data_IF_616696538471
#
_entry.id   IF_616696538471
#
_cell.length_a   1.000
_cell.length_b   1.000
_cell.length_c   1.000
_cell.angle_alpha   90.00
_cell.angle_beta   90.00
_cell.angle_gamma   90.00
#
_symmetry.space_group_name_H-M   'P 1'
#
loop_
_entity.id
_entity.type
_entity.pdbx_description
1 polymer ?
#
# COMPACT_ATOMS: atom_id res chain seq x y z
N UNK A 1 38.76 14.84 1.48
CA UNK A 1 37.22 15.66 1.72
C UNK A 1 36.21 14.90 2.09
N UNK A 2 35.80 15.20 3.46
CA UNK A 2 34.24 14.62 3.28
C UNK A 2 33.12 15.27 2.95
N UNK A 3 32.08 14.59 1.80
CA UNK A 3 30.79 15.27 1.84
C UNK A 3 29.59 15.31 2.80
N UNK A 4 29.67 15.57 3.78
CA UNK A 4 28.54 15.94 5.09
C UNK A 4 27.48 16.00 4.00
N UNK A 5 27.43 16.54 2.75
CA UNK A 5 26.43 16.85 1.90
C UNK A 5 25.50 15.79 1.32
N UNK A 6 26.19 14.24 1.06
CA UNK A 6 25.53 13.49 0.70
C UNK A 6 25.53 11.87 1.64
N UNK A 7 25.83 12.83 3.27
CA UNK A 7 26.00 11.50 4.07
C UNK A 7 25.17 11.46 5.57
N UNK A 8 24.47 12.93 5.12
CA UNK A 8 23.41 13.86 6.57
C UNK A 8 22.03 13.56 6.00
N UNK A 9 20.99 12.78 6.49
CA UNK A 9 20.10 12.58 6.45
C UNK A 9 19.45 13.90 6.47
N UNK A 10 18.07 14.38 5.63
CA UNK A 10 17.73 15.27 5.49
C UNK A 10 17.09 15.47 6.82
N UNK A 11 16.14 15.12 7.60
CA UNK A 11 15.74 14.65 9.34
C UNK A 11 16.57 15.92 9.70
N UNK A 12 18.03 15.30 10.29
CA UNK A 12 19.07 15.97 11.22
C UNK A 12 19.42 17.30 10.26
N UNK A 13 19.38 17.52 9.52
CA UNK A 13 19.20 18.78 8.83
C UNK A 13 18.26 20.06 9.25
N UNK A 14 16.82 19.04 9.12
CA UNK A 14 15.89 19.97 9.24
C UNK A 14 15.78 20.23 11.11
N UNK A 15 16.22 19.08 12.00
CA UNK A 15 16.45 19.79 13.69
C UNK A 15 17.51 20.71 13.64
N UNK A 16 18.62 20.40 13.28
CA UNK A 16 19.74 21.60 12.76
C UNK A 16 19.16 23.11 12.49
N UNK A 17 18.57 23.33 11.51
CA UNK A 17 17.94 24.37 11.03
C UNK A 17 16.81 24.96 11.75
N UNK A 18 16.00 24.07 12.59
CA UNK A 18 15.20 24.51 13.37
C UNK A 18 15.78 25.13 14.52
N UNK A 19 16.75 24.31 15.13
CA UNK A 19 17.86 24.97 16.38
C UNK A 19 18.36 26.28 16.41
N UNK A 20 18.86 26.26 14.92
CA UNK A 20 19.34 27.61 14.10
C UNK A 20 18.74 28.51 14.15
N UNK A 21 17.49 28.56 14.30
CA UNK A 21 16.08 29.59 14.00
C UNK A 21 16.50 29.97 12.22
N UNK A 22 16.82 28.64 11.86
CA UNK A 22 16.78 28.51 10.10
C UNK A 22 15.42 28.14 9.68
N UNK A 23 14.30 29.24 8.99
CA UNK A 23 13.43 28.44 9.15
C UNK A 23 13.11 27.91 7.48
N UNK A 24 13.57 28.21 6.54
CA UNK A 24 13.64 28.39 5.21
C UNK A 24 14.36 26.63 5.04
N UNK A 25 15.55 26.72 5.40
CA UNK A 25 16.14 25.42 5.49
C UNK A 25 15.39 24.30 5.92
N UNK A 26 14.88 24.77 7.11
CA UNK A 26 13.73 23.66 7.88
C UNK A 26 12.85 23.27 6.84
N UNK A 27 12.00 23.64 6.35
CA UNK A 27 10.98 23.63 5.40
C UNK A 27 11.44 23.26 4.39
N UNK A 28 12.41 23.46 3.37
CA UNK A 28 13.09 22.83 2.64
C UNK A 28 13.96 21.08 3.04
N UNK A 29 14.75 21.20 4.22
CA UNK A 29 14.93 19.88 4.16
C UNK A 29 13.94 18.74 4.96
N UNK A 30 12.66 19.48 5.31
CA UNK A 30 11.33 18.66 5.93
C UNK A 30 10.99 17.90 4.55
N UNK A 31 10.58 18.64 3.48
CA UNK A 31 10.31 17.98 2.23
C UNK A 31 11.18 17.42 1.74
N UNK A 32 12.45 17.40 1.55
CA UNK A 32 13.77 16.22 1.18
C UNK A 32 13.65 14.84 1.74
N UNK A 33 12.88 15.23 3.11
CA UNK A 33 12.84 14.00 3.77
C UNK A 33 11.55 12.80 2.91
N UNK A 34 10.99 13.27 2.08
CA UNK A 34 9.85 12.76 1.46
C UNK A 34 9.75 12.33 -0.10
N UNK A 35 10.45 13.54 -0.79
CA UNK A 35 11.68 13.69 -2.24
C UNK A 35 12.47 12.41 -2.43
N UNK A 36 13.19 12.09 -0.95
CA UNK A 36 14.13 11.12 -1.27
C UNK A 36 13.59 9.63 -0.92
N UNK A 37 12.51 9.52 0.31
CA UNK A 37 12.01 8.22 0.34
C UNK A 37 11.19 7.74 -0.68
N UNK A 38 10.57 8.76 -1.20
CA UNK A 38 9.46 8.49 -2.06
C UNK A 38 9.54 7.16 -2.99
N UNK A 39 10.46 8.07 -4.32
CA UNK A 39 10.82 7.31 -5.24
C UNK A 39 11.53 6.08 -5.13
N UNK A 40 12.54 5.46 -4.12
CA UNK A 40 12.64 4.59 -3.38
C UNK A 40 11.71 3.40 -2.80
N UNK A 41 10.64 3.89 -2.32
CA UNK A 41 9.37 3.02 -2.13
C UNK A 41 8.51 3.08 -3.19
N UNK A 42 8.60 3.18 -4.17
CA UNK A 42 7.76 3.35 -5.08
C UNK A 42 8.57 2.30 -6.13
N UNK A 43 9.55 2.04 -6.24
CA UNK A 43 10.75 1.46 -7.24
C UNK A 43 10.40 -0.12 -6.24
N UNK A 44 10.26 -0.36 -5.14
CA UNK A 44 10.21 -1.55 -3.98
C UNK A 44 8.79 -2.04 -4.72
N UNK A 45 7.60 -1.06 -4.65
CA UNK A 45 6.26 -1.46 -5.40
C UNK A 45 6.85 -2.48 -6.43
N UNK A 46 7.36 -1.53 -7.58
CA UNK A 46 7.42 -2.00 -8.81
C UNK A 46 8.12 -3.33 -9.28
N UNK A 47 9.55 -3.39 -8.15
CA UNK A 47 9.97 -4.84 -7.93
C UNK A 47 9.14 -6.12 -7.34
N UNK A 48 8.32 -5.47 -6.19
CA UNK A 48 7.15 -6.83 -5.58
C UNK A 48 6.33 -7.09 -7.13
N UNK A 49 5.95 -5.99 -7.83
CA UNK A 49 4.73 -6.79 -8.96
C UNK A 49 5.97 -7.47 -9.67
N UNK A 50 6.55 -7.29 -10.14
CA UNK A 50 7.98 -7.66 -10.97
C UNK A 50 7.73 -9.22 -10.78
N UNK A 51 8.46 -9.22 -9.37
CA UNK A 51 8.90 -10.47 -8.73
C UNK A 51 7.62 -11.45 -8.82
N UNK A 52 6.35 -10.93 -8.55
CA UNK A 52 5.06 -11.83 -8.54
C UNK A 52 4.71 -12.30 -9.82
N UNK A 53 4.72 -11.15 -10.72
CA UNK A 53 4.68 -11.09 -12.02
C UNK A 53 5.70 -12.70 -12.71
N UNK A 54 7.00 -12.50 -12.45
CA UNK A 54 7.54 -13.44 -12.82
C UNK A 54 7.36 -14.82 -11.89
N UNK A 55 6.42 -15.15 -11.10
CA UNK A 55 6.02 -16.02 -10.15
C UNK A 55 5.04 -16.63 -10.85
N UNK A 56 4.00 -15.84 -11.22
CA UNK A 56 2.58 -16.10 -12.20
C UNK A 56 3.02 -16.58 -13.96
N UNK A 57 4.35 -16.37 -14.48
CA UNK A 57 5.15 -16.62 -15.19
C UNK A 57 5.67 -18.19 -15.84
N UNK A 58 6.57 -18.27 -14.55
CA UNK A 58 7.19 -20.02 -14.45
C UNK A 58 6.12 -20.70 -12.97
N UNK A 59 5.29 -20.72 -12.68
CA UNK A 59 4.55 -21.30 -11.70
C UNK A 59 2.98 -21.36 -11.74
N UNK A 60 2.52 -20.59 -12.73
CA UNK A 60 0.98 -20.27 -13.12
C UNK A 60 0.30 -19.38 -11.70
N UNK A 61 -0.62 -18.61 -12.33
CA UNK A 61 -1.28 -17.71 -11.64
C UNK A 61 -1.69 -17.76 -10.02
N UNK A 62 -1.68 -19.16 -9.72
CA UNK A 62 -2.33 -19.21 -8.35
C UNK A 62 -1.02 -19.67 -7.29
N UNK A 63 0.24 -19.98 -7.74
CA UNK A 63 1.43 -19.70 -7.25
C UNK A 63 1.47 -18.22 -6.98
N UNK A 64 0.81 -17.01 -7.25
CA UNK A 64 0.70 -15.45 -6.73
C UNK A 64 0.48 -15.51 -4.84
N UNK A 65 -0.92 -16.16 -5.39
CA UNK A 65 -1.45 -16.43 -3.60
C UNK A 65 -0.60 -16.98 -2.85
N UNK A 66 0.52 -18.35 -3.34
CA UNK A 66 0.94 -19.22 -2.34
C UNK A 66 2.00 -17.96 -2.04
N UNK A 67 2.70 -17.29 -2.68
CA UNK A 67 3.86 -16.46 -2.40
C UNK A 67 3.00 -15.44 -1.41
N UNK A 68 1.99 -14.68 -1.69
CA UNK A 68 1.83 -13.35 -0.81
C UNK A 68 1.21 -14.14 0.94
N UNK A 69 0.90 -15.26 0.63
CA UNK A 69 0.44 -15.93 2.06
C UNK A 69 1.55 -16.28 2.36
N UNK A 70 2.71 -16.92 2.09
CA UNK A 70 3.43 -17.04 2.33
C UNK A 70 4.34 -15.88 3.21
N UNK A 71 4.23 -14.91 2.52
CA UNK A 71 4.84 -13.40 3.07
C UNK A 71 3.40 -12.87 4.71
N UNK A 72 2.47 -13.15 4.12
CA UNK A 72 1.36 -13.03 4.70
C UNK A 72 1.78 -13.37 6.57
N UNK A 73 2.19 -14.94 6.46
CA UNK A 73 2.69 -15.69 7.18
C UNK A 73 3.73 -15.50 8.02
N UNK A 74 4.70 -15.01 7.45
CA UNK A 74 6.35 -14.86 7.65
C UNK A 74 6.26 -13.62 8.42
N UNK A 75 5.73 -12.40 7.61
CA UNK A 75 6.21 -11.09 8.11
C UNK A 75 5.29 -10.50 8.52
N UNK A 76 3.38 -10.70 7.90
CA UNK A 76 3.13 -9.57 8.68
C UNK A 76 2.09 -10.06 9.68
N UNK A 77 1.44 -11.88 10.06
CA UNK A 77 1.52 -12.40 10.93
C UNK A 77 1.49 -11.34 12.41
N UNK A 78 2.61 -11.60 12.81
CA UNK A 78 3.51 -11.19 13.88
C UNK A 78 3.31 -9.78 13.98
N UNK A 79 3.11 -9.05 13.03
CA UNK A 79 2.61 -6.97 13.36
C UNK A 79 1.20 -7.34 13.74
N UNK A 80 0.02 -7.98 12.91
CA UNK A 80 -0.68 -7.90 12.88
C UNK A 80 -1.36 -8.67 14.37
N UNK A 81 -1.15 -9.58 14.53
CA UNK A 81 -1.54 -10.46 16.14
C UNK A 81 -1.25 -9.42 17.18
N UNK A 82 0.43 -8.57 17.33
CA UNK A 82 0.43 -8.14 18.05
C UNK A 82 -0.25 -6.74 17.96
N UNK A 83 -0.82 -6.21 17.17
CA UNK A 83 -1.84 -5.21 16.95
C UNK A 83 -3.70 -5.33 17.45
N UNK A 84 -3.66 -6.91 17.65
CA UNK A 84 -4.72 -7.43 17.77
C UNK A 84 -4.69 -7.49 19.11
N UNK A 85 -3.55 -7.57 20.05
CA UNK A 85 -3.55 -7.65 21.85
C UNK A 85 -3.79 -6.34 22.16
N UNK A 86 -3.68 -5.14 21.51
CA UNK A 86 -4.21 -3.87 22.02
C UNK A 86 -5.38 -3.14 21.25
N UNK A 87 -5.82 -4.10 20.45
CA UNK A 87 -7.10 -3.34 20.15
C UNK A 87 -7.14 -2.60 18.62
N UNK A 88 -8.82 -2.68 18.03
CA UNK A 88 -8.85 -2.06 16.77
C UNK A 88 -8.77 -1.17 16.94
N UNK A 89 -9.03 -0.13 17.58
CA UNK A 89 -8.35 1.29 17.44
C UNK A 89 -6.66 1.88 17.18
N UNK A 90 -5.91 0.95 17.68
CA UNK A 90 -4.52 0.78 17.21
C UNK A 90 -4.29 0.43 15.87
N UNK A 91 -5.15 -0.34 15.18
CA UNK A 91 -5.43 -0.72 13.83
C UNK A 91 -5.49 0.65 13.36
N UNK A 92 -6.36 1.19 14.07
CA UNK A 92 -7.26 2.18 12.99
C UNK A 92 -5.78 3.29 12.93
N UNK A 93 -5.11 3.85 13.83
CA UNK A 93 -3.78 4.63 14.14
C UNK A 93 -2.87 4.21 12.72
N UNK A 94 -2.43 3.11 13.26
CA UNK A 94 -1.51 2.16 12.36
C UNK A 94 -1.50 2.25 11.12
N UNK A 95 -3.27 2.24 10.43
CA UNK A 95 -3.81 2.07 9.25
C UNK A 95 -3.18 3.57 8.54
N UNK A 96 -3.76 4.41 9.37
CA UNK A 96 -3.91 5.67 9.29
C UNK A 96 -2.46 6.06 8.63
N UNK A 97 -1.30 5.90 9.82
CA UNK A 97 0.07 6.24 9.46
C UNK A 97 0.49 5.72 8.16
N UNK A 98 0.23 4.39 7.85
CA UNK A 98 0.19 3.57 7.18
C UNK A 98 0.27 4.28 5.50
N UNK A 99 -1.07 4.75 5.13
CA UNK A 99 -1.53 5.49 4.47
C UNK A 99 -0.53 6.67 4.15
N UNK A 100 -0.93 7.78 5.20
CA UNK A 100 0.07 8.90 5.22
C UNK A 100 1.66 8.91 4.72
N UNK A 101 2.00 7.65 5.03
CA UNK A 101 4.10 7.20 4.95
C UNK A 101 3.69 6.64 3.25
N UNK A 102 2.87 5.75 2.60
CA UNK A 102 3.25 5.81 1.56
C UNK A 102 2.29 6.97 0.12
N UNK A 103 1.53 8.19 1.25
CA UNK A 103 1.45 9.00 0.32
C UNK A 103 0.17 8.66 0.01
N UNK A 104 -0.82 8.36 -0.01
CA UNK A 104 -2.21 8.33 -0.73
C UNK A 104 -2.77 9.59 -0.06
N UNK A 105 -3.70 9.38 -0.86
CA UNK A 105 -4.90 10.77 -1.38
C UNK A 105 -6.25 9.62 -0.30
N UNK A 106 -6.76 10.56 0.60
CA UNK A 106 -7.77 9.69 1.48
C UNK A 106 -8.28 10.50 2.12
N UNK A 107 -9.80 10.16 2.93
CA UNK A 107 -10.15 10.67 3.76
C UNK A 107 -10.76 9.71 4.60
N UNK A 108 -11.13 9.87 6.03
CA UNK A 108 -11.50 8.81 6.80
C UNK A 108 -13.53 9.37 7.09
N UNK A 109 -14.15 8.77 7.24
CA UNK A 109 -15.76 8.58 7.70
C UNK A 109 -15.47 7.27 8.86
N UNK A 110 -16.30 7.76 10.08
CA UNK A 110 -16.66 7.18 10.95
C UNK A 110 -17.87 7.12 12.15
N UNK A 111 -18.26 5.96 11.99
CA UNK A 111 -19.55 6.03 12.80
C UNK A 111 -19.70 5.16 14.28
N UNK A 112 -20.49 4.46 15.24
CA UNK A 112 -20.64 3.73 15.76
C UNK A 112 -20.18 2.37 15.47
N UNK A 113 -20.25 1.71 14.67
CA UNK A 113 -19.32 0.50 14.18
C UNK A 113 -18.06 0.11 13.80
N UNK A 114 -18.02 1.17 12.42
CA UNK A 114 -16.92 1.29 12.12
C UNK A 114 -15.90 2.32 11.46
N UNK A 115 -14.48 2.16 11.16
CA UNK A 115 -13.85 3.55 10.50
C UNK A 115 -14.44 3.08 9.06
N UNK A 116 -14.30 3.75 8.31
CA UNK A 116 -13.90 3.68 6.93
C UNK A 116 -12.90 4.54 6.47
N UNK A 117 -12.34 4.34 5.66
CA UNK A 117 -10.92 4.84 4.92
C UNK A 117 -11.31 4.82 3.14
N UNK A 118 -11.22 6.14 3.05
CA UNK A 118 -11.96 5.78 1.39
C UNK A 118 -10.69 6.49 0.31
N UNK A 119 -10.38 5.29 -0.30
CA UNK A 119 -8.85 6.41 -0.67
C UNK A 119 -9.18 6.38 -2.20
N UNK A 120 -9.15 8.18 -2.33
CA UNK A 120 -9.46 8.93 -3.96
C UNK A 120 -7.80 8.12 -4.77
N UNK A 121 -6.46 8.44 -4.66
CA UNK A 121 -5.15 7.92 -5.03
C UNK A 121 -4.64 6.55 -4.16
N UNK A 122 -5.00 5.49 -4.43
CA UNK A 122 -3.89 4.70 -3.77
C UNK A 122 -2.54 4.69 -4.60
N UNK A 123 -1.46 5.09 -3.44
CA UNK A 123 -0.46 5.79 -3.93
C UNK A 123 0.92 3.97 -4.58
N UNK A 124 0.13 3.00 -4.36
CA UNK A 124 0.82 1.54 -4.82
C UNK A 124 0.68 1.15 -5.97
N UNK A 125 -1.01 0.44 -5.75
CA UNK A 125 -1.13 -0.41 -7.21
C UNK A 125 -2.07 0.43 -7.82
N UNK A 126 -2.78 1.26 -6.98
CA UNK A 126 -3.77 2.46 -8.03
C UNK A 126 -2.22 3.48 -8.93
N UNK A 127 -1.51 3.72 -8.36
CA UNK A 127 -0.33 4.24 -8.83
C UNK A 127 0.54 3.63 -10.34
N UNK A 128 0.32 2.20 -10.41
CA UNK A 128 0.90 1.46 -10.93
C UNK A 128 -0.42 1.82 -12.51
N UNK A 129 -1.42 1.32 -11.80
CA UNK A 129 -2.15 1.61 -13.07
C UNK A 129 -2.32 2.96 -13.28
N UNK A 130 -2.44 3.88 -12.97
CA UNK A 130 -2.33 5.38 -13.44
C UNK A 130 -1.17 5.76 -14.31
N UNK A 131 0.13 4.92 -13.84
CA UNK A 131 1.17 4.91 -14.73
C UNK A 131 0.79 3.71 -15.95
N UNK A 132 0.23 3.31 -16.06
CA UNK A 132 0.01 2.24 -16.71
C UNK A 132 1.00 1.19 -17.46
N UNK A 133 1.66 0.40 -15.86
CA UNK A 133 2.49 -0.16 -15.46
C UNK A 133 2.12 -1.80 -15.40
N UNK A 134 0.74 -1.91 -15.20
CA UNK A 134 0.14 -3.61 -15.47
C UNK A 134 0.21 -3.75 -17.25
N UNK A 135 0.30 -5.16 -17.12
CA UNK A 135 0.18 -6.14 -18.43
C UNK A 135 -0.73 -5.87 -19.24
N UNK A 136 -2.23 -5.05 -19.13
CA UNK A 136 -3.00 -4.27 -19.70
C UNK A 136 -3.31 -3.31 -19.97
N UNK A 137 -1.74 -2.69 -20.35
CA UNK A 137 -1.79 -0.96 -20.88
C UNK A 137 -0.26 -0.59 -21.58
N UNK A 138 -0.40 -0.05 -22.22
CA UNK A 138 0.68 -0.20 -23.05
C UNK A 138 1.55 1.44 -22.91
N UNK A 139 1.26 2.14 -21.87
CA UNK A 139 1.55 3.60 -21.85
C UNK A 139 3.06 3.44 -21.02
N UNK A 140 3.47 2.47 -20.55
CA UNK A 140 4.43 1.89 -20.04
C UNK A 140 5.35 1.28 -20.20
N UNK A 141 6.83 1.31 -20.20
CA UNK A 141 7.58 -0.52 -20.75
C UNK A 141 7.46 -1.48 -19.84
N UNK A 142 6.78 -1.09 -18.70
CA UNK A 142 7.00 -2.20 -17.48
C UNK A 142 5.75 -3.06 -17.63
N UNK A 143 5.68 -3.67 -17.57
CA UNK A 143 4.67 -4.96 -17.76
C UNK A 143 3.95 -6.47 -16.27
N UNK A 144 3.91 -5.91 -15.46
CA UNK A 144 3.76 -5.61 -14.15
C UNK A 144 2.61 -7.01 -14.42
N UNK A 145 2.01 -8.07 -14.58
CA UNK A 145 1.33 -9.19 -14.83
C UNK A 145 -0.14 -8.78 -13.61
N UNK A 146 -1.26 -9.23 -14.45
CA UNK A 146 -2.98 -8.45 -13.72
C UNK A 146 -3.43 -10.19 -14.10
N UNK A 147 -4.22 -10.23 -13.05
CA UNK A 147 -5.05 -11.91 -12.88
C UNK A 147 -6.21 -11.60 -14.27
N UNK A 148 -5.87 -13.44 -15.18
CA UNK A 148 -6.52 -13.86 -15.49
C UNK A 148 -7.74 -14.13 -15.58
N UNK A 149 -8.04 -14.66 -14.58
CA UNK A 149 -9.54 -15.26 -14.18
C UNK A 149 -9.82 -14.11 -12.67
N UNK A 150 -11.04 -14.41 -12.21
CA UNK A 150 -11.15 -13.73 -11.41
C UNK A 150 -11.17 -15.25 -10.05
N UNK A 151 -10.45 -14.47 -8.76
CA UNK A 151 -10.42 -15.20 -7.19
C UNK A 151 -10.57 -14.49 -6.51
N UNK A 152 -11.40 -15.25 -5.80
CA UNK A 152 -11.17 -15.46 -4.16
C UNK A 152 -10.12 -14.41 -3.38
N UNK A 153 -9.09 -14.53 -3.66
CA UNK A 153 -8.07 -13.92 -3.61
C UNK A 153 -7.75 -12.56 -3.84
N UNK A 154 -8.36 -12.31 -5.01
CA UNK A 154 -8.17 -11.28 -5.76
C UNK A 154 -9.24 -9.96 -5.66
N UNK A 155 -9.95 -9.98 -5.36
CA UNK A 155 -11.47 -9.19 -4.85
C UNK A 155 -12.68 -9.97 -5.91
N UNK A 156 -12.22 -11.48 -5.77
CA UNK A 156 -13.06 -11.58 -6.80
C UNK A 156 -13.39 -11.12 -8.43
N UNK A 157 -12.43 -10.56 -8.84
CA UNK A 157 -12.17 -10.03 -9.87
C UNK A 157 -10.94 -9.98 -10.81
N UNK A 158 -10.85 -10.38 -12.24
CA UNK A 158 -10.20 -10.27 -13.06
C UNK A 158 -9.27 -8.82 -13.62
N UNK A 159 -8.36 -8.96 -14.06
CA UNK A 159 -7.29 -7.90 -14.57
C UNK A 159 -6.62 -6.87 -13.18
N UNK A 160 -6.91 -7.58 -11.96
CA UNK A 160 -5.90 -7.64 -11.06
C UNK A 160 -4.75 -6.95 -10.81
N UNK A 161 -3.82 -6.20 -10.71
CA UNK A 161 -2.51 -6.48 -10.43
C UNK A 161 -2.20 -7.33 -9.53
N UNK A 162 -1.07 -8.21 -10.12
CA UNK A 162 -0.66 -9.34 -9.53
C UNK A 162 0.07 -8.84 -8.04
N UNK A 163 0.66 -7.34 -8.04
CA UNK A 163 1.25 -6.01 -6.88
C UNK A 163 -0.01 -6.50 -5.90
N UNK A 164 -2.05 -5.92 -6.25
CA UNK A 164 -2.35 -5.81 -5.68
C UNK A 164 -2.92 -6.57 -5.02
N UNK A 165 -3.16 -7.98 -5.04
CA UNK A 165 -3.79 -9.43 -4.23
C UNK A 165 -3.07 -9.21 -2.53
N UNK A 166 -1.70 -8.69 -2.63
CA UNK A 166 -1.30 -8.42 -1.04
C UNK A 166 -2.52 -7.83 -0.39
N UNK A 167 -2.97 -6.84 -0.76
CA UNK A 167 -3.94 -6.06 0.30
C UNK A 167 -5.12 -6.96 0.46
N UNK A 168 -6.00 -7.41 -0.58
CA UNK A 168 -7.27 -8.22 0.08
C UNK A 168 -6.71 -9.46 1.10
N UNK A 169 -5.27 -10.45 0.79
CA UNK A 169 -4.92 -11.01 1.50
C UNK A 169 -4.33 -11.13 3.16
N UNK A 170 -3.46 -9.65 3.03
CA UNK A 170 -3.01 -9.37 4.00
C UNK A 170 -3.83 -8.57 5.26
N UNK A 171 -4.90 -8.16 4.76
CA UNK A 171 -6.02 -6.98 5.69
C UNK A 171 -7.05 -7.77 5.92
N UNK A 172 -7.84 -8.65 4.79
CA UNK A 172 -8.94 -9.36 5.03
C UNK A 172 -9.25 -10.38 5.29
N UNK A 173 -8.39 -11.55 4.49
CA UNK A 173 -8.45 -12.73 4.22
C UNK A 173 -7.66 -13.22 5.55
N UNK A 174 -6.21 -13.20 5.24
CA UNK A 174 -5.56 -13.96 6.24
C UNK A 174 -5.75 -13.34 8.01
N UNK A 175 -6.25 -12.13 8.08
CA UNK A 175 -6.27 -11.93 9.48
C UNK A 175 -7.61 -12.76 9.90
N UNK A 176 -8.76 -12.75 9.08
CA UNK A 176 -10.02 -13.63 9.58
C UNK A 176 -9.26 -14.90 9.68
N UNK A 177 -8.76 -15.96 8.98
CA UNK A 177 -8.25 -16.97 9.11
C UNK A 177 -7.14 -17.05 10.16
N UNK A 178 -6.66 -16.12 10.58
CA UNK A 178 -6.04 -16.36 11.85
C UNK A 178 -6.89 -15.80 13.07
N UNK A 179 -8.30 -16.17 13.08
CA UNK A 179 -9.52 -15.17 14.04
C UNK A 179 -9.36 -14.01 14.52
N UNK A 180 -9.29 -13.22 13.18
CA UNK A 180 -9.17 -11.81 14.02
C UNK A 180 -9.91 -10.77 12.83
N UNK A 181 -11.34 -11.12 12.73
CA UNK A 181 -12.27 -10.47 11.06
C UNK A 181 -13.01 -9.31 11.69
N UNK A 182 -12.00 -8.57 11.18
CA UNK A 182 -12.31 -6.72 11.82
C UNK A 182 -12.11 -6.15 10.86
N UNK A 183 -11.45 -6.74 9.38
CA UNK A 183 -11.00 -5.63 8.18
C UNK A 183 -12.07 -6.07 6.46
N UNK A 184 -12.22 -5.05 6.34
CA UNK A 184 -12.78 -5.26 5.00
C UNK A 184 -11.98 -4.65 3.87
N UNK A 185 -11.89 -5.06 2.82
CA UNK A 185 -11.05 -4.54 1.14
C UNK A 185 -11.98 -4.21 0.17
N UNK A 186 -12.32 -3.31 -0.39
CA UNK A 186 -12.56 -3.14 -1.65
C UNK A 186 -11.72 -2.73 -2.78
N UNK A 187 -11.80 -3.17 -3.80
CA UNK A 187 -10.76 -2.86 -4.83
C UNK A 187 -11.98 -1.96 -5.49
N UNK A 188 -11.41 -0.53 -6.01
CA UNK A 188 -11.89 0.86 -6.61
C UNK A 188 -10.79 0.93 -8.01
N UNK A 189 -11.52 0.73 -8.80
CA UNK A 189 -10.50 1.10 -10.23
C UNK A 189 -9.78 2.16 -10.17
N UNK A 190 -10.30 3.28 -9.64
CA UNK A 190 -9.37 4.32 -9.35
C UNK A 190 -9.23 5.63 -10.38
N UNK A 191 -8.72 4.53 -11.69
CA UNK A 191 -8.29 5.10 -12.75
C UNK A 191 -9.02 4.77 -14.00
N UNK A 192 -9.17 5.28 -15.23
CA UNK A 192 -9.22 4.98 -16.59
C UNK A 192 -8.62 4.30 -17.14
N UNK A 193 -8.40 4.02 -18.52
CA UNK A 193 -7.02 3.25 -19.24
C UNK A 193 -6.14 4.39 -19.44
N UNK A 194 -6.33 5.74 -19.57
CA UNK A 194 -5.52 6.85 -20.19
C UNK A 194 -4.71 7.34 -18.50
N UNK A 195 -5.39 6.80 -17.83
CA UNK A 195 -4.35 7.41 -16.15
C UNK A 195 -5.38 8.43 -15.56
N UNK A 196 -6.54 8.61 -15.91
CA UNK A 196 -7.70 9.98 -15.40
C UNK A 196 -8.02 9.29 -14.50
N UNK A 197 -8.45 10.13 -13.40
CA UNK A 197 -8.98 9.34 -12.14
C UNK A 197 -10.55 9.16 -12.56
N UNK A 198 -10.98 8.32 -11.71
CA UNK A 198 -12.54 7.71 -12.03
C UNK A 198 -13.00 7.96 -10.74
N UNK A 199 -14.28 8.02 -10.78
CA UNK A 199 -14.91 8.26 -8.86
C UNK A 199 -15.23 6.51 -8.76
N UNK A 200 -14.14 5.93 -8.45
CA UNK A 200 -14.15 4.84 -7.95
C UNK A 200 -13.11 4.09 -6.72
N UNK A 201 -13.42 4.30 -5.84
CA UNK A 201 -12.02 4.69 -4.86
C UNK A 201 -12.01 3.29 -4.04
N UNK A 202 -10.79 3.10 -3.44
CA UNK A 202 -10.80 1.72 -2.62
C UNK A 202 -11.45 2.35 -1.31
N UNK A 203 -11.96 1.35 -0.68
CA UNK A 203 -12.11 1.38 0.50
C UNK A 203 -11.30 0.31 1.14
N UNK A 204 -11.15 0.62 2.41
CA UNK A 204 -10.99 -0.55 3.46
C UNK A 204 -11.40 0.14 4.98
N UNK A 205 -12.52 -0.50 5.33
CA UNK A 205 -13.35 -0.78 6.50
C UNK A 205 -12.61 -1.60 7.51
N UNK A 206 -12.46 -0.67 8.80
CA UNK A 206 -11.98 -1.37 9.87
C UNK A 206 -13.37 -1.62 10.77
N UNK A 207 -13.70 -2.60 11.62
CA UNK A 207 -14.96 -2.67 12.33
C UNK A 207 -14.03 -2.57 13.82
N UNK A 208 -15.31 -1.97 14.71
CA UNK A 208 -14.44 -1.91 16.57
C UNK A 208 -14.74 -3.14 16.61
N UNK A 209 -15.60 -4.24 16.14
CA UNK A 209 -15.53 -5.45 17.07
C UNK A 209 -15.71 -6.35 15.76
N UNK A 210 -14.65 -8.01 15.88
CA UNK A 210 -14.75 -8.76 15.16
C UNK A 210 -16.48 -9.11 14.57
N UNK A 211 -16.73 -9.58 13.41
CA UNK A 211 -18.14 -9.36 12.74
C UNK A 211 -18.21 -11.09 12.90
N UNK A 212 -17.33 -12.25 13.41
CA UNK A 212 -17.50 -13.80 13.61
C UNK A 212 -16.71 -14.00 14.62
#
# INVERSE_FOLDING_TARGET
MLREDLSKHPLAKTIEAIKAGDQETAIRCAQEIWDEGRPLHDLVGDMCGLLVTYIADKLGEEAVDDAWRYVGEQAWKPVLMSVKEQGTDVLVQIYAAFLRAHGHDFYVEQDEEKTVFVMNYCASGGRMIKEGKNDNCSRHPMNIGTTKEAHSWSFNQKEISYYCIHTPLWMDILPREWGWDVFESTFGRQFDEAGNPVNEPCKAIIYKKPRS
#
